data_IF_773454970393
#
_entry.id   IF_773454970393
#
_cell.length_a   1.000
_cell.length_b   1.000
_cell.length_c   1.000
_cell.angle_alpha   90.00
_cell.angle_beta   90.00
_cell.angle_gamma   90.00
#
_symmetry.space_group_name_H-M   'P 1'
#
loop_
_entity.id
_entity.type
_entity.pdbx_description
1 polymer ?
#
# COMPACT_ATOMS: atom_id res chain seq x y z
N UNK A 1 -9.76 -5.32 -1.73
CA UNK A 1 -8.54 -4.55 -1.35
C UNK A 1 -8.07 -4.48 -2.62
N UNK A 2 -7.45 -3.48 -3.41
CA UNK A 2 -6.07 -3.21 -4.30
C UNK A 2 -4.94 -2.59 -3.52
N UNK A 3 -3.64 -2.93 -4.21
CA UNK A 3 -2.52 -1.88 -4.21
C UNK A 3 -2.00 -1.64 -5.56
N UNK A 4 -1.60 -0.49 -5.32
CA UNK A 4 -0.85 0.25 -6.54
C UNK A 4 0.70 0.84 -6.18
N UNK A 5 1.91 0.67 -6.48
CA UNK A 5 2.90 1.56 -6.76
C UNK A 5 2.48 2.48 -7.98
N UNK A 6 2.48 3.56 -7.62
CA UNK A 6 2.90 4.95 -8.27
C UNK A 6 4.16 5.52 -8.74
N UNK A 7 4.72 5.79 -9.71
CA UNK A 7 5.62 6.02 -9.97
C UNK A 7 5.32 8.16 -10.86
N UNK A 8 5.34 8.95 -9.96
CA UNK A 8 5.21 9.98 -10.30
C UNK A 8 5.82 10.69 -11.77
N UNK A 9 5.00 11.35 -12.51
CA UNK A 9 6.14 12.23 -13.59
C UNK A 9 6.82 12.97 -13.31
N UNK A 10 7.76 12.99 -12.83
CA UNK A 10 8.87 14.00 -12.18
C UNK A 10 10.06 13.23 -11.85
N UNK A 11 11.44 13.79 -12.11
CA UNK A 11 12.57 13.65 -12.11
C UNK A 11 12.90 13.40 -10.68
N UNK A 12 13.17 13.04 -9.95
CA UNK A 12 13.65 12.69 -8.54
C UNK A 12 12.27 12.49 -7.38
N UNK A 13 10.96 12.61 -7.86
CA UNK A 13 10.07 12.03 -7.09
C UNK A 13 10.13 10.61 -6.53
N UNK A 14 9.67 10.66 -5.44
CA UNK A 14 9.57 9.44 -4.58
C UNK A 14 8.81 8.07 -4.88
N UNK A 15 8.44 6.99 -5.30
CA UNK A 15 7.26 6.20 -5.31
C UNK A 15 6.48 6.77 -4.18
N UNK A 16 4.98 6.29 -4.90
CA UNK A 16 4.07 6.24 -3.30
C UNK A 16 3.18 4.59 -3.46
N UNK A 17 3.14 4.61 -2.27
CA UNK A 17 2.16 3.10 -2.56
C UNK A 17 1.22 3.46 -1.92
N UNK A 18 0.29 3.07 -2.27
CA UNK A 18 -0.81 3.27 -2.45
C UNK A 18 -1.78 1.65 -2.03
N UNK A 19 -2.83 1.60 -0.70
CA UNK A 19 -3.59 0.63 -0.38
C UNK A 19 -5.51 1.03 -0.65
N UNK A 20 -6.26 0.57 -1.68
CA UNK A 20 -7.43 0.89 -1.69
C UNK A 20 -8.76 -0.23 -0.98
N UNK A 21 -9.46 0.63 -0.44
CA UNK A 21 -10.36 -0.40 -0.41
C UNK A 21 -11.99 0.10 -0.64
N UNK A 22 -12.55 -0.30 -1.43
CA UNK A 22 -14.07 0.10 -2.07
C UNK A 22 -14.20 1.47 -2.75
N UNK A 23 -12.90 2.20 -2.79
CA UNK A 23 -12.47 3.21 -3.21
C UNK A 23 -12.01 4.02 -2.57
N UNK A 24 -12.32 3.77 -1.52
CA UNK A 24 -11.36 4.76 -0.47
C UNK A 24 -9.94 4.31 -0.43
N UNK A 25 -9.51 5.45 -0.09
CA UNK A 25 -7.85 5.24 0.14
C UNK A 25 -7.58 4.98 1.33
N UNK A 26 -6.92 3.79 1.84
CA UNK A 26 -6.51 3.62 3.31
C UNK A 26 -5.14 3.60 3.99
N UNK A 27 -4.23 3.69 2.53
CA UNK A 27 -2.54 3.87 2.98
C UNK A 27 -2.37 4.41 1.70
N UNK A 28 -1.70 5.79 2.00
CA UNK A 28 -0.73 6.39 1.36
C UNK A 28 0.74 6.45 1.62
N UNK A 29 2.11 5.66 0.92
CA UNK A 29 3.01 6.31 1.48
C UNK A 29 3.78 6.50 0.84
N UNK A 30 4.74 7.77 0.44
CA UNK A 30 6.03 7.46 -0.65
C UNK A 30 7.08 6.83 0.46
N UNK A 31 7.74 6.25 -0.92
CA UNK A 31 8.83 4.55 -0.36
C UNK A 31 9.91 5.13 -1.65
N UNK A 32 11.09 4.18 -1.58
CA UNK A 32 12.39 4.73 -1.73
C UNK A 32 12.05 3.97 -3.67
N UNK A 33 11.55 2.65 -3.62
CA UNK A 33 11.63 1.50 -5.02
C UNK A 33 10.20 0.89 -4.83
N UNK A 34 10.72 0.91 -6.35
CA UNK A 34 8.93 0.32 -6.33
C UNK A 34 8.91 -1.28 -5.16
N UNK A 35 9.83 -2.01 -5.41
CA UNK A 35 10.22 -2.80 -4.23
C UNK A 35 9.60 -3.13 -3.28
N UNK A 36 10.21 -1.70 -2.75
CA UNK A 36 9.78 -1.20 -1.05
C UNK A 36 8.04 -0.70 -0.97
N UNK A 37 7.80 -0.20 -2.14
CA UNK A 37 6.02 -0.47 -2.28
C UNK A 37 5.51 -1.56 -2.22
N UNK A 38 5.62 -2.43 -3.19
CA UNK A 38 5.35 -3.66 -2.91
C UNK A 38 4.94 -4.17 -1.28
N UNK A 39 6.57 -4.37 -0.95
CA UNK A 39 6.43 -4.89 0.28
C UNK A 39 5.88 -4.31 1.83
N UNK A 40 5.73 -3.00 1.04
CA UNK A 40 4.52 -2.62 2.41
C UNK A 40 2.99 -2.66 2.32
N UNK A 41 2.84 -3.08 0.77
CA UNK A 41 1.38 -3.50 0.82
C UNK A 41 1.37 -4.68 1.08
N UNK A 42 2.40 -5.50 0.58
CA UNK A 42 2.34 -6.79 0.87
C UNK A 42 1.51 -7.34 2.54
N UNK A 43 2.50 -6.39 3.03
CA UNK A 43 2.62 -5.93 4.72
C UNK A 43 1.48 -5.33 5.35
N UNK A 44 0.79 -4.39 4.68
CA UNK A 44 -0.58 -4.15 5.35
C UNK A 44 -2.37 -5.41 4.61
N UNK A 45 -1.53 -6.44 3.68
CA UNK A 45 -2.51 -7.07 3.54
C UNK A 45 -2.52 -8.14 4.63
N UNK A 46 -1.27 -8.63 4.68
CA UNK A 46 -1.20 -10.01 5.47
C UNK A 46 -1.50 -8.94 7.34
N UNK A 47 -1.08 -7.72 7.75
CA UNK A 47 -1.96 -7.47 8.96
C UNK A 47 -3.24 -7.22 8.88
N UNK A 48 -4.28 -6.80 7.87
CA UNK A 48 -5.89 -7.04 7.67
C UNK A 48 -5.91 -8.19 7.55
N UNK A 49 -5.42 -9.28 7.12
CA UNK A 49 -5.76 -10.60 7.55
C UNK A 49 -5.54 -11.24 8.21
N UNK A 50 -4.45 -11.09 9.35
CA UNK A 50 -4.33 -11.49 10.47
C UNK A 50 -5.58 -10.54 11.74
N UNK A 51 -5.76 -9.42 11.48
CA UNK A 51 -6.95 -8.81 11.98
C UNK A 51 -8.37 -9.36 12.04
N UNK A 52 -8.35 -9.41 10.43
CA UNK A 52 -10.02 -10.20 10.29
C UNK A 52 -9.88 -11.77 10.88
N UNK A 53 -9.01 -12.77 11.07
CA UNK A 53 -8.63 -13.54 11.42
C UNK A 53 -8.74 -13.94 13.21
N UNK A 54 -8.46 -12.72 13.08
CA UNK A 54 -8.83 -12.54 15.54
C UNK A 54 -10.25 -11.82 15.79
N UNK A 55 -10.81 -11.60 14.52
CA UNK A 55 -12.09 -10.53 14.70
C UNK A 55 -12.12 -9.54 15.12
N UNK A 56 -10.74 -8.77 14.79
CA UNK A 56 -10.93 -7.18 15.29
C UNK A 56 -11.23 -6.59 14.44
N UNK A 57 -11.82 -6.88 13.27
CA UNK A 57 -12.38 -6.21 11.58
C UNK A 57 -13.20 -7.21 11.27
#
# INVERSE_FOLDING_TARGET
>A
MKGVVYSPPGAGLPYIAVVLVDGEVLVSKTVSSVAAGEALIAKVFNDFADAKARGDI
#
